data_IF_646613945606
#
_entry.id   IF_646613945606
#
_cell.length_a   1.000
_cell.length_b   1.000
_cell.length_c   1.000
_cell.angle_alpha   90.00
_cell.angle_beta   90.00
_cell.angle_gamma   90.00
#
_symmetry.space_group_name_H-M   'P 1'
#
loop_
_entity.id
_entity.type
_entity.pdbx_description
1 polymer ?
#
# COMPACT_ATOMS: atom_id res chain seq x y z
N UNK A 1 -32.11 14.64 -21.15
CA UNK A 1 -30.99 15.63 -20.81
C UNK A 1 -29.80 14.80 -20.96
N UNK A 2 -28.87 15.38 -22.32
CA UNK A 2 -27.48 14.74 -22.44
C UNK A 2 -26.32 14.82 -21.88
N UNK A 3 -26.14 14.04 -21.34
CA UNK A 3 -24.86 14.43 -19.94
C UNK A 3 -23.92 14.24 -20.92
N UNK A 4 -23.18 15.81 -20.60
CA UNK A 4 -21.89 15.62 -21.35
C UNK A 4 -20.90 14.71 -21.20
N UNK A 5 -20.58 13.86 -21.50
CA UNK A 5 -19.19 13.04 -20.97
C UNK A 5 -18.04 13.72 -21.55
N UNK A 6 -17.55 14.43 -20.65
CA UNK A 6 -15.66 15.25 -20.88
C UNK A 6 -14.97 14.17 -21.51
N UNK A 7 -15.29 13.68 -22.91
CA UNK A 7 -13.78 13.41 -23.59
C UNK A 7 -12.70 14.12 -23.49
N UNK A 8 -11.69 13.81 -22.25
CA UNK A 8 -10.03 14.33 -22.24
C UNK A 8 -9.12 14.05 -23.66
N UNK A 9 -8.81 15.33 -23.88
CA UNK A 9 -8.11 15.09 -25.29
C UNK A 9 -6.97 14.13 -25.28
N UNK A 10 -7.09 12.80 -25.88
CA UNK A 10 -5.92 11.83 -26.03
C UNK A 10 -4.14 12.72 -26.31
N UNK A 11 -3.51 12.51 -25.11
CA UNK A 11 -2.09 13.26 -25.05
C UNK A 11 -2.13 14.12 -23.95
N UNK A 12 -2.88 14.08 -23.00
CA UNK A 12 -3.43 15.23 -22.33
C UNK A 12 -2.40 14.32 -21.16
N UNK A 13 -1.20 14.57 -20.46
CA UNK A 13 -0.33 13.91 -19.24
C UNK A 13 -1.43 14.23 -17.96
N UNK A 14 -2.05 12.81 -17.13
CA UNK A 14 -2.26 13.09 -16.20
C UNK A 14 -1.25 13.32 -14.98
N UNK A 15 -2.04 14.85 -14.25
CA UNK A 15 -0.52 15.20 -13.58
C UNK A 15 -0.96 13.99 -12.41
N UNK A 16 -1.78 12.75 -11.80
CA UNK A 16 -2.15 12.34 -11.36
C UNK A 16 -0.86 11.15 -11.01
N UNK A 17 -0.06 11.71 -9.57
CA UNK A 17 0.93 10.45 -8.84
C UNK A 17 0.26 9.12 -9.03
N UNK A 18 1.31 8.25 -9.45
CA UNK A 18 0.97 6.95 -9.74
C UNK A 18 0.37 6.56 -8.07
N UNK A 19 -0.62 5.78 -8.39
CA UNK A 19 -0.94 4.97 -7.57
C UNK A 19 -0.55 4.52 -6.22
N UNK A 20 1.03 3.68 -6.79
CA UNK A 20 1.54 3.53 -5.29
C UNK A 20 2.21 4.48 -4.85
N UNK A 21 2.53 5.64 -5.28
CA UNK A 21 3.05 6.74 -4.22
C UNK A 21 1.94 7.42 -3.33
N UNK A 22 0.62 7.43 -3.64
CA UNK A 22 -0.69 7.53 -3.05
C UNK A 22 -0.68 6.63 -2.30
N UNK A 23 -0.26 5.31 -2.09
CA UNK A 23 -0.49 4.53 -1.28
C UNK A 23 0.49 4.17 -0.24
N UNK A 24 1.60 5.19 -0.20
CA UNK A 24 2.84 4.71 0.46
C UNK A 24 2.67 6.22 1.22
N UNK A 25 2.10 7.17 0.14
CA UNK A 25 2.34 8.81 1.21
C UNK A 25 0.69 8.41 2.45
N UNK A 26 -0.66 7.80 1.99
CA UNK A 26 -1.39 7.01 2.93
C UNK A 26 -1.48 6.79 3.94
N UNK A 27 -0.24 5.77 3.90
CA UNK A 27 0.75 4.56 4.94
C UNK A 27 1.47 5.79 6.10
N UNK A 28 2.47 6.58 5.60
CA UNK A 28 2.98 7.89 6.05
C UNK A 28 1.82 8.76 7.05
N UNK A 29 1.30 8.85 6.18
CA UNK A 29 0.20 9.84 7.28
C UNK A 29 -0.90 9.14 8.06
N UNK A 30 -1.12 7.90 8.26
CA UNK A 30 -1.29 6.88 8.73
C UNK A 30 -0.66 6.62 10.15
N UNK A 31 0.76 6.44 9.72
CA UNK A 31 1.24 6.21 10.83
C UNK A 31 1.83 7.38 11.80
N UNK A 32 2.01 8.59 11.21
CA UNK A 32 2.35 9.52 11.92
C UNK A 32 0.93 10.19 12.80
N UNK A 33 -0.28 9.85 12.79
CA UNK A 33 -1.75 10.25 13.31
C UNK A 33 -1.86 9.68 14.25
N UNK A 34 -0.92 8.25 14.24
CA UNK A 34 -1.68 6.88 15.36
C UNK A 34 -0.59 6.82 16.51
N UNK A 35 -0.92 7.08 17.78
CA UNK A 35 0.29 6.75 18.79
C UNK A 35 0.05 5.52 19.10
N UNK A 36 -0.90 4.92 18.96
CA UNK A 36 -1.02 3.57 19.65
C UNK A 36 0.20 2.38 18.71
N UNK A 37 0.84 2.09 19.26
CA UNK A 37 1.97 0.75 18.63
C UNK A 37 0.86 -0.05 17.98
N UNK A 38 -0.05 -0.92 18.21
CA UNK A 38 -0.92 -1.86 17.90
C UNK A 38 -1.70 -1.33 16.39
N UNK A 39 -2.30 -0.08 16.14
CA UNK A 39 -2.63 0.64 15.57
C UNK A 39 -1.65 0.43 14.53
N UNK A 40 -0.38 1.43 14.54
CA UNK A 40 0.09 1.68 13.41
C UNK A 40 0.83 -0.06 12.88
N UNK A 41 1.11 -0.85 13.66
CA UNK A 41 0.99 -1.97 13.58
C UNK A 41 0.09 -2.94 12.48
N UNK A 42 -1.08 -2.68 12.45
CA UNK A 42 -2.77 -2.93 11.92
C UNK A 42 -2.23 -2.04 10.51
N UNK A 43 -1.57 -1.16 10.30
CA UNK A 43 -1.48 -0.30 8.84
C UNK A 43 -0.58 -0.77 8.25
N UNK A 44 0.57 -1.00 9.11
CA UNK A 44 1.95 -1.43 8.41
C UNK A 44 1.37 -2.75 7.46
N UNK A 45 0.62 -3.57 8.50
CA UNK A 45 0.24 -5.20 7.92
C UNK A 45 -0.63 -4.97 6.62
N UNK A 46 -1.78 -3.88 7.07
CA UNK A 46 -2.19 -4.03 5.61
C UNK A 46 -1.74 -3.69 4.37
N UNK A 47 -0.95 -2.51 5.00
CA UNK A 47 -0.34 -2.06 3.25
C UNK A 47 0.92 -2.85 2.72
N UNK A 48 1.61 -3.49 3.22
CA UNK A 48 2.00 -5.04 3.20
C UNK A 48 1.47 -5.96 2.50
N UNK A 49 -0.08 -6.54 2.97
CA UNK A 49 -0.80 -7.31 2.42
C UNK A 49 -1.09 -6.42 0.87
N UNK A 50 -1.77 -5.70 0.84
CA UNK A 50 -2.17 -4.73 -0.79
C UNK A 50 -1.32 -4.89 -1.62
N UNK A 51 0.48 -4.64 -0.81
CA UNK A 51 1.40 -4.56 -1.87
C UNK A 51 1.81 -6.22 -2.16
N UNK A 52 1.69 -7.09 -1.04
CA UNK A 52 1.70 -8.72 -1.83
C UNK A 52 0.71 -8.89 -3.02
N UNK A 53 -0.38 -8.46 -2.69
CA UNK A 53 -1.87 -8.97 -3.50
C UNK A 53 -1.17 -8.20 -4.91
N UNK A 54 -1.05 -6.72 -4.81
CA UNK A 54 -0.37 -6.34 -6.17
C UNK A 54 0.48 -6.66 -6.91
N UNK A 55 1.02 -7.07 -6.08
CA UNK A 55 2.47 -7.93 -7.13
C UNK A 55 1.86 -9.19 -7.93
N UNK A 56 1.35 -10.23 -7.16
CA UNK A 56 0.92 -11.07 -7.52
C UNK A 56 -0.19 -11.38 -8.74
N UNK A 57 -0.89 -9.96 -8.69
CA UNK A 57 -1.83 -9.64 -10.02
C UNK A 57 -0.81 -9.36 -10.88
N UNK A 58 0.28 -8.96 -11.07
CA UNK A 58 1.03 -8.31 -12.28
C UNK A 58 1.81 -9.30 -12.41
N UNK A 59 1.87 -10.33 -11.77
CA UNK A 59 3.34 -11.60 -11.69
C UNK A 59 2.80 -12.52 -11.01
N UNK A 60 1.41 -13.29 -11.38
CA UNK A 60 1.18 -14.83 -10.35
C UNK A 60 2.65 -15.92 -10.45
N UNK A 61 3.18 -15.59 -10.92
CA UNK A 61 4.51 -16.43 -10.95
C UNK A 61 5.57 -16.13 -9.70
N UNK A 62 5.58 -14.80 -10.54
CA UNK A 62 6.48 -14.20 -9.15
C UNK A 62 6.19 -14.87 -7.60
N UNK A 63 7.06 -14.94 -7.28
CA UNK A 63 7.42 -15.72 -5.75
C UNK A 63 7.61 -14.23 -4.89
N UNK A 64 6.79 -14.30 -3.84
CA UNK A 64 7.11 -12.96 -2.70
C UNK A 64 8.27 -12.83 -2.83
N UNK A 65 8.54 -11.78 -3.57
CA UNK A 65 9.97 -11.21 -3.75
C UNK A 65 10.31 -11.13 -2.55
N UNK A 66 12.23 -11.18 -2.14
CA UNK A 66 12.39 -11.13 -0.84
C UNK A 66 12.64 -10.27 0.21
N UNK A 67 12.66 -9.08 -0.52
CA UNK A 67 12.54 -7.74 0.66
C UNK A 67 10.92 -7.72 1.29
N UNK A 68 9.82 -8.17 0.08
CA UNK A 68 8.30 -8.42 0.83
C UNK A 68 8.30 -9.35 2.26
N UNK A 69 8.79 -10.79 1.85
CA UNK A 69 9.24 -11.83 2.88
C UNK A 69 9.76 -11.47 3.97
N UNK A 70 10.74 -10.45 3.64
CA UNK A 70 11.67 -9.59 5.40
C UNK A 70 11.18 -8.86 5.79
N UNK A 71 10.25 -8.00 4.80
CA UNK A 71 9.53 -6.97 5.40
C UNK A 71 8.10 -7.74 6.49
N UNK A 72 7.54 -8.79 5.78
CA UNK A 72 6.17 -9.23 6.93
C UNK A 72 6.94 -10.25 8.15
N UNK A 73 8.24 -10.60 8.04
CA UNK A 73 8.85 -11.09 9.01
C UNK A 73 8.74 -10.19 10.31
N UNK A 74 9.58 -9.12 10.02
CA UNK A 74 9.35 -7.69 10.73
C UNK A 74 8.49 -7.79 11.63
N UNK A 75 7.33 -6.98 11.16
CA UNK A 75 5.95 -7.35 11.25
C UNK A 75 5.74 -8.30 12.10
N UNK A 76 5.95 -9.61 11.73
CA UNK A 76 5.27 -10.47 12.99
C UNK A 76 6.21 -10.45 14.05
N UNK A 77 7.64 -9.85 13.94
CA UNK A 77 8.25 -10.05 15.25
C UNK A 77 7.84 -8.36 15.99
N UNK A 78 7.42 -7.23 15.38
CA UNK A 78 7.48 -6.79 15.85
C UNK A 78 5.60 -6.76 16.57
N UNK A 79 4.81 -7.52 16.33
CA UNK A 79 3.65 -7.97 17.05
C UNK A 79 4.24 -8.93 18.21
N UNK A 80 4.77 -9.73 17.98
CA UNK A 80 5.12 -10.53 18.99
C UNK A 80 5.70 -9.63 20.54
N UNK A 81 6.68 -8.29 20.24
CA UNK A 81 7.20 -7.72 21.20
C UNK A 81 5.73 -6.65 21.90
N UNK A 82 4.48 -7.04 20.74
CA UNK A 82 3.57 -6.21 21.40
C UNK A 82 2.60 -6.23 22.44
N UNK A 83 2.62 -7.87 22.21
CA UNK A 83 1.83 -8.73 23.05
C UNK A 83 2.32 -9.21 24.55
N UNK A 84 3.82 -9.00 24.82
CA UNK A 84 4.72 -9.56 25.62
C UNK A 84 4.73 -8.66 26.85
#
# INVERSE_FOLDING_TARGET
>A
MAGHRRRRKPGTPTARRRHHENSRALLAAKLAASSDPVERLAHAFDYARAAAARARRRDPAADVTPELDTALRALVRAGDQLIR
#
